data_IF_431321523754
#
_entry.id   IF_431321523754
#
_cell.length_a   1.000
_cell.length_b   1.000
_cell.length_c   1.000
_cell.angle_alpha   90.00
_cell.angle_beta   90.00
_cell.angle_gamma   90.00
#
_symmetry.space_group_name_H-M   'P 1'
#
loop_
_entity.id
_entity.type
_entity.pdbx_description
1 polymer ?
#
# COMPACT_ATOMS: atom_id res chain seq x y z
N UNK A 1 -24.07 -0.28 4.12
CA UNK A 1 -22.85 0.61 3.93
C UNK A 1 -22.60 0.42 2.35
N UNK A 2 -22.70 1.29 1.69
CA UNK A 2 -22.38 1.60 -0.01
C UNK A 2 -20.90 1.45 -0.10
N UNK A 3 -20.13 1.03 -0.68
CA UNK A 3 -19.00 0.77 -0.79
C UNK A 3 -18.27 2.24 -1.35
N UNK A 4 -17.71 2.57 -1.19
CA UNK A 4 -17.19 3.86 -1.37
C UNK A 4 -16.29 3.34 -2.73
N UNK A 5 -16.94 3.84 -3.89
CA UNK A 5 -15.97 3.86 -5.30
C UNK A 5 -15.01 4.08 -5.38
N UNK A 6 -13.50 3.26 -5.87
CA UNK A 6 -12.59 3.97 -5.89
C UNK A 6 -12.57 5.05 -7.02
N UNK A 7 -11.89 6.07 -6.68
CA UNK A 7 -11.41 6.98 -7.50
C UNK A 7 -11.10 7.41 -9.07
N UNK A 8 -11.17 7.43 -10.00
CA UNK A 8 -10.58 7.51 -11.44
C UNK A 8 -9.30 7.40 -11.13
N UNK A 9 -8.33 8.70 -10.11
CA UNK A 9 -7.20 9.06 -10.05
C UNK A 9 -6.52 7.45 -9.31
N UNK A 10 -7.26 7.36 -8.62
CA UNK A 10 -6.58 6.02 -8.39
C UNK A 10 -6.68 4.83 -8.92
N UNK A 11 -8.02 4.74 -9.71
CA UNK A 11 -7.72 3.72 -10.82
C UNK A 11 -7.21 3.90 -11.56
N UNK A 12 -6.47 4.70 -12.76
CA UNK A 12 -5.36 5.47 -13.60
C UNK A 12 -3.81 4.72 -12.51
N UNK A 13 -3.96 5.13 -11.37
CA UNK A 13 -2.74 4.69 -10.75
C UNK A 13 -2.62 3.20 -10.36
N UNK A 14 -3.63 2.49 -10.51
CA UNK A 14 -3.84 1.10 -9.90
C UNK A 14 -3.03 0.77 -11.45
N UNK A 15 -4.08 1.24 -12.70
CA UNK A 15 -3.52 0.89 -13.95
C UNK A 15 -2.11 0.86 -14.26
N UNK A 16 -1.44 1.90 -13.79
CA UNK A 16 0.33 2.37 -14.10
C UNK A 16 0.89 1.52 -13.17
N UNK A 17 0.84 0.92 -12.44
CA UNK A 17 1.71 0.25 -11.27
C UNK A 17 1.42 -1.30 -11.07
N UNK A 18 0.01 -1.92 -11.47
CA UNK A 18 -0.03 -3.21 -11.51
C UNK A 18 -0.35 -3.81 -12.70
N UNK A 19 -0.07 -5.18 -12.73
CA UNK A 19 -0.28 -6.07 -14.05
C UNK A 19 -1.92 -5.65 -14.55
N UNK A 20 -2.37 -5.85 -15.68
CA UNK A 20 -3.93 -6.06 -15.58
C UNK A 20 -4.37 -7.39 -15.67
N UNK A 21 -3.81 -8.58 -15.35
CA UNK A 21 -4.30 -9.99 -14.13
C UNK A 21 -4.17 -9.21 -13.35
N UNK A 22 -3.41 -8.33 -12.19
CA UNK A 22 -3.99 -8.27 -10.96
C UNK A 22 -5.15 -7.09 -10.79
N UNK A 23 -5.82 -6.84 -11.54
CA UNK A 23 -6.31 -5.43 -11.26
C UNK A 23 -7.43 -5.32 -10.47
N UNK A 24 -8.33 -6.80 -10.79
CA UNK A 24 -9.63 -6.96 -9.86
C UNK A 24 -9.11 -7.27 -8.26
N UNK A 25 -8.21 -8.22 -8.03
CA UNK A 25 -7.56 -8.11 -6.67
C UNK A 25 -7.35 -6.88 -6.26
N UNK A 26 -6.56 -6.08 -6.58
CA UNK A 26 -5.93 -4.94 -6.08
C UNK A 26 -7.14 -3.86 -6.10
N UNK A 27 -8.03 -3.43 -6.61
CA UNK A 27 -9.03 -3.26 -6.56
C UNK A 27 -10.06 -4.00 -5.22
N UNK A 28 -10.11 -5.13 -5.44
CA UNK A 28 -10.74 -5.71 -4.03
C UNK A 28 -9.83 -5.44 -2.55
N UNK A 29 -8.64 -5.09 -2.59
CA UNK A 29 -7.81 -4.77 -1.67
C UNK A 29 -8.31 -3.46 -1.18
N UNK A 30 -8.13 -2.82 -2.02
CA UNK A 30 -8.45 -1.22 -1.73
C UNK A 30 -9.75 -0.98 -0.90
N UNK A 31 -10.81 -1.95 -1.49
CA UNK A 31 -12.11 -1.47 -1.06
C UNK A 31 -12.42 -2.24 0.42
N UNK A 32 -10.91 -2.86 0.98
CA UNK A 32 -11.04 -2.72 2.23
C UNK A 32 -10.75 -2.32 3.35
N UNK A 33 -10.23 -0.91 2.75
CA UNK A 33 -10.22 0.35 3.24
C UNK A 33 -11.41 1.56 3.54
N UNK A 34 -11.97 1.95 4.46
CA UNK A 34 -13.38 2.54 4.52
C UNK A 34 -13.10 3.56 5.70
N UNK A 35 -11.80 3.96 5.71
CA UNK A 35 -11.02 4.87 6.84
C UNK A 35 -11.10 6.33 6.30
N UNK A 36 -10.31 7.38 7.45
CA UNK A 36 -10.92 8.73 6.30
C UNK A 36 -9.41 9.07 5.38
N UNK A 37 -9.88 10.05 4.57
CA UNK A 37 -8.96 10.19 3.77
C UNK A 37 -9.06 8.93 2.91
N UNK A 38 -10.19 8.23 2.67
CA UNK A 38 -9.78 6.89 1.54
C UNK A 38 -9.08 7.11 0.56
N UNK A 39 -9.42 7.85 -0.01
CA UNK A 39 -8.58 8.24 -1.84
C UNK A 39 -6.90 8.81 -1.28
N UNK A 40 -6.94 9.52 -0.86
CA UNK A 40 -5.29 9.77 0.09
C UNK A 40 -4.88 8.44 0.18
N UNK A 41 -5.49 7.40 1.25
CA UNK A 41 -4.64 6.62 1.73
C UNK A 41 -4.47 5.49 0.56
N UNK A 42 -5.71 5.37 -0.39
CA UNK A 42 -5.46 4.34 -1.28
C UNK A 42 -4.34 4.74 -2.98
N UNK A 43 -4.09 6.08 -2.80
CA UNK A 43 -2.45 6.58 -3.48
C UNK A 43 -1.32 6.20 -2.96
N UNK A 44 -1.32 6.29 -1.53
CA UNK A 44 -0.05 6.52 -1.31
C UNK A 44 0.39 4.66 -1.01
N UNK A 45 -1.07 3.84 -0.67
CA UNK A 45 -0.81 2.32 -0.63
C UNK A 45 -0.17 1.86 -1.78
N UNK A 46 -0.81 2.19 -2.71
CA UNK A 46 -0.45 1.74 -4.04
C UNK A 46 1.53 2.24 -4.46
N UNK A 47 1.33 3.62 -4.00
CA UNK A 47 2.80 4.16 -4.41
C UNK A 47 3.52 3.59 -3.35
N UNK A 48 3.35 2.71 -2.69
CA UNK A 48 4.67 2.70 -1.37
C UNK A 48 4.53 0.88 -1.58
N UNK A 49 3.62 0.69 -2.61
CA UNK A 49 3.49 -0.94 -2.84
C UNK A 49 4.45 -1.19 -4.06
N UNK A 50 4.76 -0.26 -4.98
CA UNK A 50 5.98 -0.45 -5.82
C UNK A 50 5.17 -1.78 -6.90
N UNK A 51 4.27 -1.71 -7.01
CA UNK A 51 3.00 -2.77 -7.71
C UNK A 51 2.91 -4.26 -7.48
N UNK A 52 3.52 -4.05 -6.21
CA UNK A 52 3.73 -5.73 -5.30
C UNK A 52 2.15 -6.27 -4.81
N UNK A 53 1.80 -6.82 -5.01
CA UNK A 53 -0.03 -7.36 -3.87
C UNK A 53 0.46 -7.39 -2.80
N UNK A 54 1.34 -8.13 -2.52
CA UNK A 54 1.93 -8.77 -1.29
C UNK A 54 2.55 -7.28 -0.50
N UNK A 55 2.93 -6.53 -0.87
CA UNK A 55 3.12 -4.88 -0.18
C UNK A 55 1.95 -4.16 -0.14
N UNK A 56 0.63 -4.03 -1.49
CA UNK A 56 -0.36 -3.15 -1.00
C UNK A 56 -1.16 -3.79 -0.21
N UNK A 57 -1.13 -5.10 0.51
CA UNK A 57 -2.32 -5.65 1.88
C UNK A 57 -1.19 -5.42 3.08
N UNK A 58 0.04 -5.68 3.05
CA UNK A 58 0.60 -5.07 4.18
C UNK A 58 0.41 -3.32 4.59
N UNK A 59 0.71 -2.44 3.73
CA UNK A 59 0.08 -1.53 4.06
C UNK A 59 -0.85 -0.91 4.20
N UNK A 60 -2.03 -1.75 3.52
CA UNK A 60 -3.37 -1.60 3.25
C UNK A 60 -3.54 -1.54 5.20
N UNK A 61 -2.91 -2.65 6.00
CA UNK A 61 -3.24 -3.61 7.22
C UNK A 61 -2.49 -2.16 7.98
N UNK A 62 -1.49 -1.60 7.62
CA UNK A 62 -0.54 -0.29 8.11
C UNK A 62 -1.89 0.84 8.59
N UNK A 63 -2.38 0.74 7.02
CA UNK A 63 -3.26 2.23 7.19
C UNK A 63 -4.88 2.55 7.92
N UNK A 64 -5.03 0.62 8.62
CA UNK A 64 -6.07 0.47 9.46
C UNK A 64 -5.49 1.23 10.61
N UNK A 65 -4.31 0.83 10.85
CA UNK A 65 -3.88 0.96 12.61
C UNK A 65 -3.54 2.51 12.69
N UNK A 66 -2.39 3.11 11.42
CA UNK A 66 -1.84 4.17 11.63
C UNK A 66 -2.15 5.06 9.87
N UNK A 67 -2.93 5.20 9.95
CA UNK A 67 -3.21 5.85 7.89
C UNK A 67 -2.49 7.18 8.18
N UNK A 68 -2.49 8.11 8.98
CA UNK A 68 -0.95 9.45 9.42
C UNK A 68 0.18 8.53 8.70
N UNK A 69 0.95 7.53 9.54
CA UNK A 69 2.24 7.20 9.32
C UNK A 69 2.12 6.78 7.57
N UNK A 70 1.39 6.05 7.42
CA UNK A 70 1.32 5.50 5.77
C UNK A 70 1.10 6.93 5.04
N UNK A 71 0.20 8.05 5.04
CA UNK A 71 0.40 9.05 4.47
C UNK A 71 1.47 9.63 4.63
N UNK A 72 2.03 10.38 5.37
CA UNK A 72 3.79 10.31 5.33
C UNK A 72 4.47 9.61 5.03
N UNK A 73 4.68 8.34 4.38
CA UNK A 73 5.64 7.75 3.62
C UNK A 73 5.01 7.79 2.04
N UNK A 74 3.59 8.10 2.19
CA UNK A 74 3.07 7.94 0.40
C UNK A 74 3.30 8.95 -0.26
N UNK A 75 3.58 10.65 0.68
CA UNK A 75 3.31 11.77 -0.02
C UNK A 75 4.38 12.69 -0.19
N UNK A 76 5.74 11.83 0.51
CA UNK A 76 6.92 12.58 0.33
C UNK A 76 6.93 13.98 1.38
N UNK A 77 7.08 13.95 2.52
CA UNK A 77 6.79 14.54 3.41
C UNK A 77 8.15 15.47 3.42
N UNK A 78 7.85 17.55 3.94
CA UNK A 78 8.72 18.35 3.63
C UNK A 78 10.13 18.62 4.43
N UNK A 79 9.93 18.04 5.83
CA UNK A 79 10.78 17.82 6.85
C UNK A 79 11.65 17.04 6.45
N UNK A 80 12.00 15.86 5.34
CA UNK A 80 13.15 15.07 5.23
C UNK A 80 13.66 15.84 3.68
N UNK A 81 14.87 15.11 3.73
CA UNK A 81 14.96 15.13 2.01
C UNK A 81 14.50 14.17 0.83
N UNK A 82 14.14 14.69 -0.07
CA UNK A 82 13.42 13.37 -1.12
C UNK A 82 14.68 12.23 -0.62
N UNK A 83 15.46 12.20 -1.16
CA UNK A 83 16.91 10.78 -0.85
C UNK A 83 16.35 10.16 0.22
N UNK A 84 16.60 10.84 1.23
CA UNK A 84 16.42 10.09 2.88
C UNK A 84 14.87 9.69 2.65
N UNK A 85 13.88 10.29 2.31
CA UNK A 85 12.66 9.86 2.27
C UNK A 85 12.52 8.51 1.52
N UNK A 86 13.29 8.66 0.21
CA UNK A 86 12.72 7.32 -0.87
C UNK A 86 13.57 5.70 -0.06
N UNK A 87 14.98 6.56 0.03
CA UNK A 87 15.95 5.53 1.29
C UNK A 87 15.03 4.85 2.13
N UNK A 88 14.30 5.61 3.11
CA UNK A 88 13.13 4.81 4.25
C UNK A 88 12.22 4.07 3.55
N UNK A 89 11.42 4.97 2.30
CA UNK A 89 10.55 3.83 1.86
C UNK A 89 11.20 2.44 1.29
N UNK A 90 12.35 2.36 0.87
CA UNK A 90 12.74 1.38 0.14
C UNK A 90 13.17 0.24 1.50
N UNK A 91 14.25 1.13 2.45
CA UNK A 91 14.59 0.05 3.84
C UNK A 91 13.43 -0.53 4.07
N UNK A 92 12.08 -0.02 4.49
CA UNK A 92 11.23 -0.33 5.03
C UNK A 92 10.23 -1.41 3.84
N UNK A 93 10.34 -1.14 2.87
CA UNK A 93 9.76 -1.80 1.75
C UNK A 93 10.73 -3.40 1.62
N UNK A 94 12.13 -3.32 1.76
CA UNK A 94 12.74 -4.68 1.89
C UNK A 94 12.78 -5.12 3.36
N UNK A 95 12.44 -4.90 4.16
CA UNK A 95 12.14 -5.71 5.12
C UNK A 95 10.49 -6.45 5.21
N UNK A 96 9.66 -5.17 4.67
CA UNK A 96 8.30 -6.01 4.26
C UNK A 96 8.53 -7.20 3.92
N UNK A 97 9.23 -7.15 2.66
CA UNK A 97 9.74 -8.67 1.20
C UNK A 97 10.01 -9.61 1.98
N UNK A 98 11.10 -9.52 3.27
CA UNK A 98 11.56 -10.60 3.71
C UNK A 98 10.49 -11.31 4.69
N UNK A 99 9.33 -10.71 4.90
CA UNK A 99 8.81 -10.96 5.72
C UNK A 99 7.18 -11.99 4.93
N UNK A 100 7.11 -11.62 3.71
CA UNK A 100 6.83 -11.92 2.67
C UNK A 100 7.07 -13.10 2.07
N UNK A 101 8.53 -13.55 2.11
CA UNK A 101 9.53 -14.62 1.72
C UNK A 101 9.46 -15.63 2.20
N UNK A 102 9.51 -15.15 3.53
CA UNK A 102 9.45 -16.32 4.70
C UNK A 102 8.57 -17.17 4.62
N UNK A 103 8.89 -18.72 4.31
CA UNK A 103 7.76 -19.71 4.48
C UNK A 103 6.75 -19.78 6.08
N UNK A 104 5.62 -19.97 6.25
CA UNK A 104 5.02 -19.74 7.41
C UNK A 104 5.78 -21.12 8.09
N UNK A 105 6.06 -20.99 9.29
CA UNK A 105 6.44 -22.23 10.07
C UNK A 105 5.23 -22.86 10.04
N UNK A 106 5.85 -24.41 10.22
CA UNK A 106 4.80 -25.41 10.12
C UNK A 106 4.52 -25.66 11.69
N UNK A 107 3.08 -25.43 11.73
CA UNK A 107 2.86 -25.13 12.99
C UNK A 107 2.35 -26.52 13.65
N UNK A 108 3.83 -26.98 13.89
CA UNK A 108 3.87 -28.43 14.22
C UNK A 108 2.69 -28.91 15.46
N UNK A 109 1.49 -29.55 15.36
CA UNK A 109 0.82 -30.82 15.80
C UNK A 109 1.36 -30.91 17.12
#
# INVERSE_FOLDING_TARGET
MTAMAVSPATRQLCDAMFPDDEAASVLALLDLYTGAECERVHQAVIRLSGGRLGRLRIWLDEAKRNPETVLWFGESPSDVSQDTHTFGVEFINGFLDRHLDTPAEPTGE
#
